data_IF_592119361350
#
_entry.id   IF_592119361350
#
_cell.length_a   1.000
_cell.length_b   1.000
_cell.length_c   1.000
_cell.angle_alpha   90.00
_cell.angle_beta   90.00
_cell.angle_gamma   90.00
#
_symmetry.space_group_name_H-M   'P 1'
#
loop_
_entity.id
_entity.type
_entity.pdbx_description
1 polymer ?
#
# COMPACT_ATOMS: atom_id res chain seq x y z
N UNK A 1 -1.76 -10.45 -16.41
CA UNK A 1 -1.76 -9.41 -15.61
C UNK A 1 -3.35 -8.65 -17.11
N UNK A 2 -4.11 -7.82 -17.07
CA UNK A 2 -5.00 -7.35 -18.02
C UNK A 2 -4.46 -5.91 -17.95
N UNK A 3 -2.91 -5.32 -18.23
CA UNK A 3 -3.42 -4.41 -18.02
C UNK A 3 -4.28 -3.19 -18.67
N UNK A 4 -5.26 -2.60 -17.85
CA UNK A 4 -6.16 -1.57 -18.39
C UNK A 4 -5.83 -1.14 -19.46
N UNK A 5 -5.74 -0.53 -20.56
CA UNK A 5 -5.46 0.50 -21.71
C UNK A 5 -6.32 1.49 -21.61
N UNK A 6 -5.62 2.61 -21.12
CA UNK A 6 -5.87 4.10 -21.31
C UNK A 6 -6.13 4.52 -22.61
N UNK A 7 -7.09 5.18 -23.04
CA UNK A 7 -7.06 6.20 -24.14
C UNK A 7 -6.82 7.80 -23.93
N UNK A 8 -5.88 7.64 -24.72
CA UNK A 8 -5.31 9.37 -24.56
C UNK A 8 -4.65 9.86 -25.66
N UNK A 9 -5.70 11.26 -25.85
CA UNK A 9 -5.18 11.93 -27.12
C UNK A 9 -4.18 12.44 -27.61
N UNK A 10 -2.97 12.35 -28.37
CA UNK A 10 -1.84 13.53 -28.51
C UNK A 10 -2.20 14.92 -28.39
N UNK A 11 -1.63 15.71 -27.59
CA UNK A 11 -2.01 17.10 -27.24
C UNK A 11 -1.24 18.01 -28.23
N UNK A 12 0.02 18.39 -27.98
CA UNK A 12 0.79 19.03 -28.18
C UNK A 12 1.54 19.19 -29.86
N UNK A 13 2.37 17.65 -29.74
CA UNK A 13 3.18 17.63 -30.74
C UNK A 13 2.90 15.98 -30.70
N UNK A 14 3.08 15.83 -32.38
CA UNK A 14 3.16 14.16 -32.49
C UNK A 14 4.07 13.21 -31.43
N UNK A 15 4.22 12.51 -31.36
CA UNK A 15 4.93 11.00 -30.35
C UNK A 15 4.94 9.60 -30.82
N UNK A 16 6.10 9.77 -31.17
CA UNK A 16 6.70 8.15 -31.29
C UNK A 16 6.06 7.17 -30.53
N UNK A 17 5.35 6.41 -30.94
CA UNK A 17 5.39 5.36 -29.28
C UNK A 17 4.51 3.67 -30.02
N UNK A 18 5.33 2.58 -29.63
CA UNK A 18 5.44 1.19 -30.15
C UNK A 18 5.74 1.30 -31.40
N UNK A 19 6.49 2.16 -32.32
CA UNK A 19 7.00 2.23 -33.62
C UNK A 19 6.19 2.49 -34.26
N UNK A 20 4.88 3.59 -34.37
CA UNK A 20 4.07 4.52 -34.73
C UNK A 20 4.08 5.85 -34.37
N UNK A 21 3.94 6.61 -35.30
CA UNK A 21 3.88 8.07 -34.75
C UNK A 21 2.64 8.23 -34.95
N UNK A 22 2.23 8.72 -34.13
CA UNK A 22 0.83 9.31 -33.76
C UNK A 22 0.95 11.29 -33.75
N UNK A 23 -0.07 11.44 -34.92
CA UNK A 23 -0.42 12.59 -34.60
C UNK A 23 -1.07 13.52 -33.64
N UNK A 24 -1.12 15.28 -33.72
CA UNK A 24 -1.86 15.40 -32.64
C UNK A 24 -3.49 15.24 -32.77
N UNK A 25 -4.28 15.06 -32.01
CA UNK A 25 -5.65 14.56 -32.07
C UNK A 25 -6.01 13.09 -32.70
N UNK A 26 -4.83 12.49 -32.68
CA UNK A 26 -5.21 11.01 -32.74
C UNK A 26 -5.16 10.29 -31.59
N UNK A 27 -5.93 9.45 -31.35
CA UNK A 27 -5.61 8.60 -29.91
C UNK A 27 -4.76 7.83 -30.27
N UNK A 28 -3.98 7.41 -28.94
CA UNK A 28 -3.11 6.17 -28.60
C UNK A 28 -3.78 5.84 -27.28
N UNK A 29 -3.24 4.51 -27.24
CA UNK A 29 -3.97 3.48 -26.31
C UNK A 29 -2.55 3.02 -25.43
N UNK A 30 -2.36 3.46 -24.01
CA UNK A 30 -1.45 3.45 -23.32
C UNK A 30 -2.42 2.35 -22.48
N UNK A 31 -0.93 1.80 -21.61
CA UNK A 31 -1.11 1.58 -20.12
C UNK A 31 -1.22 2.92 -19.22
N UNK A 32 -1.35 2.17 -17.84
CA UNK A 32 -1.42 3.50 -16.53
C UNK A 32 -0.10 4.01 -16.36
N UNK A 33 1.26 3.00 -16.63
CA UNK A 33 2.33 3.66 -16.50
C UNK A 33 2.85 4.59 -17.73
N UNK A 34 2.63 4.01 -18.72
CA UNK A 34 3.10 4.55 -19.91
C UNK A 34 2.13 6.35 -20.11
N UNK A 35 0.87 6.24 -19.37
CA UNK A 35 0.40 7.29 -19.30
C UNK A 35 0.50 8.10 -18.61
N UNK A 36 1.08 7.98 -17.65
CA UNK A 36 2.32 8.48 -16.60
C UNK A 36 3.01 9.24 -17.11
N UNK A 37 4.30 8.34 -17.74
CA UNK A 37 5.30 8.76 -18.27
C UNK A 37 5.30 10.10 -19.30
N UNK A 38 3.92 9.66 -19.65
CA UNK A 38 4.11 11.01 -21.26
C UNK A 38 2.92 11.83 -20.90
N UNK A 39 2.45 11.73 -19.87
CA UNK A 39 1.29 12.36 -19.10
C UNK A 39 1.55 14.10 -19.62
N UNK A 40 2.39 14.07 -19.87
CA UNK A 40 2.95 15.80 -20.15
C UNK A 40 2.23 16.13 -22.01
N UNK A 41 2.58 14.89 -22.59
CA UNK A 41 2.23 14.98 -24.06
C UNK A 41 0.82 14.64 -24.58
N UNK A 42 0.01 13.91 -23.27
CA UNK A 42 -1.18 13.36 -23.99
C UNK A 42 -2.48 13.87 -23.22
N UNK A 43 -3.37 13.80 -23.41
CA UNK A 43 -4.51 14.47 -22.66
C UNK A 43 -5.89 13.06 -22.53
N UNK A 44 -5.58 12.10 -21.54
CA UNK A 44 -6.12 11.34 -20.70
C UNK A 44 -7.94 11.68 -21.62
N UNK A 45 -9.18 10.77 -21.85
CA UNK A 45 -10.34 10.82 -22.04
C UNK A 45 -10.97 10.81 -20.79
N UNK A 46 -12.06 11.34 -20.90
CA UNK A 46 -13.09 11.54 -19.47
C UNK A 46 -12.87 10.02 -19.10
N UNK A 47 -13.22 9.02 -19.78
CA UNK A 47 -13.27 7.70 -19.53
C UNK A 47 -12.07 6.91 -18.61
N UNK A 48 -10.55 7.25 -19.56
CA UNK A 48 -9.35 7.14 -18.99
C UNK A 48 -8.83 7.52 -17.99
N UNK A 49 -9.49 8.85 -17.49
CA UNK A 49 -9.24 9.48 -16.10
C UNK A 49 -10.26 9.07 -15.20
N UNK A 50 -11.30 8.52 -15.56
CA UNK A 50 -11.94 8.03 -14.69
C UNK A 50 -11.62 6.46 -14.04
N UNK A 51 -11.19 5.63 -14.64
CA UNK A 51 -10.57 4.29 -14.69
C UNK A 51 -9.41 4.76 -13.80
N UNK A 52 -8.16 5.91 -14.16
CA UNK A 52 -6.73 6.01 -13.50
C UNK A 52 -7.28 6.11 -12.11
N UNK A 53 -8.48 7.69 -12.12
CA UNK A 53 -9.25 7.44 -10.41
C UNK A 53 -9.35 6.19 -9.85
N UNK A 54 -10.17 5.20 -10.44
CA UNK A 54 -10.49 4.14 -9.65
C UNK A 54 -9.29 3.15 -9.52
N UNK A 55 -8.05 3.59 -9.68
CA UNK A 55 -7.09 2.10 -9.56
C UNK A 55 -7.01 2.89 -8.72
N UNK A 56 -6.44 3.96 -8.73
CA UNK A 56 -5.99 5.17 -7.90
C UNK A 56 -6.23 4.88 -6.54
N UNK A 57 -7.65 5.03 -6.32
CA UNK A 57 -8.44 4.36 -5.18
C UNK A 57 -8.78 3.15 -4.53
N UNK A 58 -8.72 1.91 -5.41
CA UNK A 58 -8.01 0.57 -5.25
C UNK A 58 -6.50 0.84 -4.69
N UNK A 59 -5.56 0.91 -5.19
CA UNK A 59 -4.71 1.09 -4.83
C UNK A 59 -4.11 1.55 -3.42
N UNK A 60 -5.32 2.97 -3.04
CA UNK A 60 -4.87 3.18 -1.98
C UNK A 60 -5.41 2.25 -0.47
N UNK A 61 -7.08 1.85 -1.03
CA UNK A 61 -7.63 1.32 -0.23
C UNK A 61 -6.74 -0.42 -0.16
N UNK A 62 -5.83 -0.82 -0.68
CA UNK A 62 -5.45 -2.10 -0.67
C UNK A 62 -4.06 -1.43 0.27
N UNK A 63 -3.41 -0.30 0.22
CA UNK A 63 -2.45 -0.29 1.23
C UNK A 63 -2.77 0.98 2.62
N UNK A 64 -3.88 0.83 2.72
CA UNK A 64 -4.76 1.06 4.04
C UNK A 64 -5.15 -0.27 4.99
N UNK A 65 -5.80 -0.80 3.54
CA UNK A 65 -5.55 -2.71 4.47
C UNK A 65 -4.35 -3.22 5.13
N UNK A 66 -3.45 -2.98 3.99
CA UNK A 66 -2.00 -3.67 4.14
C UNK A 66 -1.45 -3.14 5.51
N UNK A 67 -1.80 -1.62 5.89
CA UNK A 67 -1.53 -1.08 7.25
C UNK A 67 -1.70 -1.11 8.62
N UNK A 68 -3.18 -1.38 8.02
CA UNK A 68 -4.20 -1.87 9.29
C UNK A 68 -3.91 -3.07 9.98
N UNK A 69 -3.63 -4.13 8.53
CA UNK A 69 -2.99 -5.77 9.12
C UNK A 69 -1.94 -5.61 9.57
N UNK A 70 -1.02 -4.66 9.33
CA UNK A 70 0.39 -4.28 10.43
C UNK A 70 0.44 -4.33 11.68
N UNK A 71 -0.50 -2.81 11.32
CA UNK A 71 -1.01 -2.27 13.26
C UNK A 71 -0.92 -3.38 14.11
N UNK A 72 -2.62 -3.95 13.41
CA UNK A 72 -2.84 -4.90 14.61
C UNK A 72 -2.15 -6.26 14.67
N UNK A 73 -1.15 -6.33 13.66
CA UNK A 73 0.15 -7.63 14.22
C UNK A 73 1.42 -6.91 15.23
N UNK A 74 1.60 -5.90 15.12
CA UNK A 74 2.06 -4.97 16.05
C UNK A 74 1.43 -5.23 17.75
N UNK A 75 0.29 -4.25 17.87
CA UNK A 75 -0.35 -4.36 18.62
C UNK A 75 -0.91 -5.83 19.46
N UNK A 76 -0.77 -6.90 18.64
CA UNK A 76 -0.92 -8.45 19.45
C UNK A 76 0.70 -8.47 20.09
N UNK A 77 1.52 -8.25 18.79
CA UNK A 77 3.24 -8.85 19.32
C UNK A 77 3.22 -7.77 20.89
N UNK A 78 2.46 -6.47 20.80
CA UNK A 78 3.09 -5.90 21.99
C UNK A 78 2.00 -6.15 23.35
N UNK A 79 0.90 -6.77 23.04
CA UNK A 79 0.46 -7.28 23.95
C UNK A 79 0.74 -8.79 24.80
N UNK A 80 1.19 -9.24 23.49
CA UNK A 80 1.87 -10.86 23.81
C UNK A 80 3.29 -10.64 24.82
N UNK A 81 4.23 -9.40 24.53
CA UNK A 81 5.42 -9.29 25.31
C UNK A 81 4.77 -8.62 27.08
N UNK A 82 4.00 -7.61 27.05
CA UNK A 82 3.29 -7.45 28.19
C UNK A 82 3.07 -8.13 28.74
N UNK A 83 1.96 -9.58 28.76
CA UNK A 83 1.33 -10.49 28.87
C UNK A 83 2.55 -11.63 30.11
N UNK A 84 3.72 -11.45 28.71
CA UNK A 84 4.71 -12.92 29.55
C UNK A 84 5.98 -11.75 30.58
N UNK A 85 6.16 -10.61 30.08
CA UNK A 85 6.70 -9.95 31.42
C UNK A 85 5.75 -9.57 32.37
N UNK A 86 4.70 -9.19 32.97
CA UNK A 86 3.58 -9.54 33.40
C UNK A 86 3.31 -11.22 34.55
N UNK A 87 3.74 -11.79 34.07
CA UNK A 87 3.52 -13.42 34.17
C UNK A 87 4.93 -13.69 34.84
N UNK A 88 5.94 -13.31 33.96
CA UNK A 88 7.42 -13.53 35.00
C UNK A 88 7.51 -12.51 36.09
N UNK A 89 6.92 -11.35 36.24
CA UNK A 89 7.13 -10.55 37.65
C UNK A 89 6.28 -11.00 38.75
N UNK A 90 5.19 -11.80 38.25
CA UNK A 90 4.56 -12.47 39.53
C UNK A 90 5.25 -13.79 39.73
N UNK A 91 5.82 -14.37 39.23
CA UNK A 91 7.16 -15.84 39.48
C UNK A 91 7.82 -15.41 40.33
N UNK A 92 8.68 -14.37 39.58
CA UNK A 92 9.78 -13.63 40.52
C UNK A 92 8.85 -13.58 41.93
N UNK A 93 8.19 -12.40 42.64
CA UNK A 93 7.64 -11.87 43.21
C UNK A 93 7.20 -13.28 44.45
N UNK A 94 6.56 -14.41 43.52
CA UNK A 94 5.98 -15.20 45.02
C UNK A 94 7.55 -16.36 45.21
N UNK A 95 8.39 -16.29 44.16
CA UNK A 95 9.84 -17.14 45.13
C UNK A 95 10.37 -16.23 45.68
N UNK A 96 10.11 -15.26 46.00
CA UNK A 96 10.96 -14.21 46.91
C UNK A 96 10.45 -13.66 48.20
N UNK A 97 8.66 -14.18 48.28
CA UNK A 97 8.44 -14.44 49.22
C UNK A 97 7.90 -15.58 49.90
N UNK A 98 8.41 -16.66 49.59
CA UNK A 98 8.29 -18.20 50.03
C UNK A 98 9.66 -18.09 50.66
N UNK A 99 11.01 -17.89 49.81
CA UNK A 99 12.39 -17.60 50.58
C UNK A 99 12.68 -17.21 51.79
N UNK A 100 11.65 -15.94 52.01
CA UNK A 100 11.95 -15.08 53.40
C UNK A 100 11.23 -15.93 54.13
N UNK A 101 10.23 -16.68 54.14
CA UNK A 101 9.50 -17.71 55.29
C UNK A 101 10.03 -18.91 55.70
N UNK A 102 10.71 -19.31 55.47
CA UNK A 102 11.64 -20.83 55.39
C UNK A 102 13.02 -20.25 56.37
N UNK A 103 13.55 -19.10 56.42
CA UNK A 103 14.38 -18.52 56.94
C UNK A 103 14.00 -18.01 58.24
N UNK A 104 12.92 -18.07 58.91
CA UNK A 104 12.67 -17.39 60.01
C UNK A 104 11.96 -18.53 60.75
N UNK A 105 11.86 -20.10 60.52
CA UNK A 105 11.13 -21.14 61.50
C UNK A 105 12.56 -22.24 61.87
#
# INVERSE_FOLDING_TARGET
MNEKLLYAVIGTVAILHNGKRYEVGETLELTQEEAQNIALYVALTPEAKAAQEEATRQAEEAKRQAEEARRKAEEKERKARAAKEAKNNKEATTNTANANTENQA
#
